data_IF_728645863355
#
_entry.id   IF_728645863355
#
_cell.length_a   1.000
_cell.length_b   1.000
_cell.length_c   1.000
_cell.angle_alpha   90.00
_cell.angle_beta   90.00
_cell.angle_gamma   90.00
#
_symmetry.space_group_name_H-M   'P 1'
#
loop_
_entity.id
_entity.type
_entity.pdbx_description
1 polymer ?
#
# COMPACT_ATOMS: atom_id res chain seq x y z
N UNK A 1 0.91 -11.22 7.77
CA UNK A 1 0.54 -10.39 8.84
C UNK A 1 1.37 -9.01 8.22
N UNK A 2 0.40 -7.86 8.17
CA UNK A 2 1.25 -6.51 7.72
C UNK A 2 2.25 -5.98 8.26
N UNK A 3 3.42 -5.87 7.69
CA UNK A 3 4.85 -5.13 8.72
C UNK A 3 4.58 -3.88 7.90
N UNK A 4 5.15 -2.51 9.37
CA UNK A 4 5.50 -1.65 8.76
C UNK A 4 6.46 -0.80 9.37
N UNK A 5 7.62 -0.58 8.30
CA UNK A 5 8.72 0.01 8.94
C UNK A 5 8.90 1.77 8.72
N UNK A 6 9.43 2.09 10.04
CA UNK A 6 9.51 3.47 9.99
C UNK A 6 11.47 3.87 10.00
N UNK A 7 11.83 3.96 8.77
CA UNK A 7 12.86 4.71 8.23
C UNK A 7 13.74 5.57 7.66
N UNK A 8 14.30 6.09 8.31
CA UNK A 8 14.90 7.32 7.91
C UNK A 8 15.52 7.11 6.54
N UNK A 9 15.26 8.34 5.82
CA UNK A 9 15.84 8.72 4.36
C UNK A 9 17.40 8.08 4.40
N UNK A 10 18.27 8.45 5.13
CA UNK A 10 19.45 7.89 5.03
C UNK A 10 19.79 6.83 5.60
N UNK A 11 18.65 6.02 6.22
CA UNK A 11 19.05 4.09 6.44
C UNK A 11 18.19 3.52 5.03
N UNK A 12 18.01 4.00 3.79
CA UNK A 12 17.40 3.38 3.30
C UNK A 12 18.28 2.25 2.49
N UNK A 13 19.25 2.42 2.15
CA UNK A 13 20.31 0.91 1.65
C UNK A 13 20.83 0.14 2.32
N UNK A 14 20.56 0.72 3.93
CA UNK A 14 20.82 0.29 4.70
C UNK A 14 19.91 -1.16 4.64
N UNK A 15 18.49 -0.39 5.08
CA UNK A 15 17.63 -1.58 5.79
C UNK A 15 17.31 -1.99 4.31
N UNK A 16 17.11 -1.74 3.28
CA UNK A 16 17.18 -2.70 1.85
C UNK A 16 18.21 -4.03 2.06
N UNK A 17 19.25 -3.56 2.20
CA UNK A 17 20.37 -4.72 2.26
C UNK A 17 20.03 -5.93 3.51
N UNK A 18 19.34 -5.58 4.56
CA UNK A 18 19.52 -5.75 6.03
C UNK A 18 17.69 -6.78 5.80
N UNK A 19 16.83 -6.28 4.84
CA UNK A 19 15.69 -6.78 4.62
C UNK A 19 16.05 -7.85 3.52
N UNK A 20 16.74 -7.51 2.57
CA UNK A 20 16.90 -8.56 1.45
C UNK A 20 17.49 -9.79 2.14
N UNK A 21 18.10 -9.78 2.86
CA UNK A 21 18.83 -10.93 3.53
C UNK A 21 17.93 -11.98 4.59
N UNK A 22 17.34 -11.09 5.29
CA UNK A 22 16.25 -11.33 6.44
C UNK A 22 14.76 -11.55 5.56
N UNK A 23 14.19 -11.54 3.99
CA UNK A 23 12.73 -11.46 4.22
C UNK A 23 12.04 -12.38 4.11
N UNK A 24 11.03 -12.71 5.02
CA UNK A 24 9.86 -13.51 5.14
C UNK A 24 9.62 -14.02 3.67
N UNK A 25 9.40 -15.51 3.61
CA UNK A 25 9.35 -16.10 2.55
C UNK A 25 7.64 -15.44 2.10
N UNK A 26 7.84 -15.33 0.77
CA UNK A 26 6.18 -14.86 0.11
C UNK A 26 6.07 -13.51 0.59
N UNK A 27 6.41 -13.05 1.11
CA UNK A 27 6.17 -11.66 1.38
C UNK A 27 6.72 -10.30 -0.20
N UNK A 28 6.33 -9.37 0.11
CA UNK A 28 7.11 -8.12 -0.79
C UNK A 28 6.87 -6.83 -0.37
N UNK A 29 8.25 -6.02 0.11
CA UNK A 29 8.28 -5.13 0.19
C UNK A 29 8.21 -4.03 -0.70
N UNK A 30 7.11 -2.40 -0.17
CA UNK A 30 6.69 -1.40 -0.93
C UNK A 30 7.37 -0.37 -0.29
N UNK A 31 7.81 0.53 -0.49
CA UNK A 31 8.33 1.86 -0.64
C UNK A 31 7.20 2.75 -0.80
N UNK A 32 6.99 4.09 0.29
CA UNK A 32 5.78 4.56 0.57
C UNK A 32 6.29 6.55 -0.65
N UNK A 33 5.46 6.64 -1.45
CA UNK A 33 5.84 7.29 -2.72
C UNK A 33 5.72 8.98 -2.38
N UNK A 34 5.38 9.12 -0.95
CA UNK A 34 5.62 10.43 -0.29
C UNK A 34 6.33 9.95 0.88
N UNK A 35 7.42 11.33 1.21
CA UNK A 35 8.53 11.15 1.70
C UNK A 35 7.94 11.89 3.15
N UNK A 36 6.96 12.28 3.11
CA UNK A 36 6.20 12.48 5.03
C UNK A 36 5.10 11.23 5.03
N UNK A 37 5.52 10.29 4.48
CA UNK A 37 4.80 9.31 4.86
C UNK A 37 5.22 8.83 6.03
N UNK A 38 4.64 8.10 7.08
CA UNK A 38 4.47 7.93 8.26
C UNK A 38 5.56 6.32 9.17
N UNK A 39 5.44 6.05 7.83
CA UNK A 39 5.96 4.16 7.52
C UNK A 39 6.50 4.45 5.90
N UNK A 40 7.82 4.90 5.97
CA UNK A 40 8.45 4.37 5.06
C UNK A 40 8.71 3.17 3.97
N UNK A 41 8.81 1.55 4.67
CA UNK A 41 8.51 0.90 3.93
C UNK A 41 7.42 0.00 4.96
N UNK A 42 6.60 -0.94 3.89
CA UNK A 42 5.61 -1.98 4.52
C UNK A 42 5.83 -3.51 3.58
N UNK A 43 5.72 -4.26 4.38
CA UNK A 43 5.80 -5.96 4.28
C UNK A 43 4.76 -6.44 4.04
N UNK A 44 4.51 -6.67 2.69
CA UNK A 44 2.86 -7.45 2.61
C UNK A 44 2.96 -8.79 2.29
N UNK A 45 2.38 -9.45 2.99
CA UNK A 45 2.09 -10.96 2.03
C UNK A 45 1.39 -11.50 1.01
N UNK A 46 2.26 -12.40 0.12
CA UNK A 46 1.15 -12.83 -1.20
C UNK A 46 0.82 -11.23 -1.97
N UNK A 47 1.42 -10.50 -1.89
CA UNK A 47 0.65 -9.47 -3.24
C UNK A 47 0.85 -9.25 -4.70
N UNK A 48 0.01 -8.77 -5.31
CA UNK A 48 0.26 -8.92 -6.99
C UNK A 48 1.45 -8.53 -7.08
N UNK A 49 2.09 -9.23 -8.40
CA UNK A 49 3.36 -8.82 -8.73
C UNK A 49 3.68 -7.45 -8.86
N UNK A 50 2.83 -6.89 -9.38
CA UNK A 50 3.80 -4.82 -9.75
C UNK A 50 2.28 -4.50 -9.81
N UNK A 51 2.50 -3.21 -9.72
CA UNK A 51 1.61 -2.03 -9.32
C UNK A 51 1.38 -1.19 -7.78
N UNK A 52 0.88 -0.26 -7.68
CA UNK A 52 0.33 0.16 -6.41
C UNK A 52 -0.04 -0.14 -5.32
N UNK A 53 -0.01 0.19 -3.90
CA UNK A 53 -0.44 -0.31 -2.98
C UNK A 53 -0.90 0.73 -1.93
N UNK A 54 -2.57 0.49 -1.50
CA UNK A 54 -3.07 1.93 -0.80
C UNK A 54 -3.09 0.83 0.48
N UNK A 55 -2.19 1.50 1.57
CA UNK A 55 -2.05 0.92 3.01
C UNK A 55 -3.72 2.32 3.42
N UNK A 56 -4.76 1.77 3.99
CA UNK A 56 -5.55 2.72 4.69
C UNK A 56 -5.59 1.66 6.32
N UNK A 57 -5.34 2.66 7.19
CA UNK A 57 -6.42 2.38 8.34
C UNK A 57 -7.97 3.09 8.77
N UNK A 58 -8.67 2.26 7.92
CA UNK A 58 -9.98 2.44 8.15
C UNK A 58 -10.87 1.45 8.90
N UNK A 59 -11.55 1.85 9.23
CA UNK A 59 -12.99 0.77 10.11
C UNK A 59 -13.87 0.14 8.68
N UNK A 60 -14.27 -0.77 8.95
CA UNK A 60 -15.07 -1.89 7.72
C UNK A 60 -16.19 -1.49 7.38
N UNK A 61 -16.99 -0.23 7.75
CA UNK A 61 -17.95 0.90 6.99
C UNK A 61 -17.26 1.17 5.85
N UNK A 62 -16.36 2.40 6.60
CA UNK A 62 -15.55 3.12 5.38
C UNK A 62 -14.74 2.40 3.91
N UNK A 63 -14.01 1.19 4.89
CA UNK A 63 -13.70 0.35 4.12
C UNK A 63 -14.34 -0.31 2.88
N UNK A 64 -15.54 -1.11 3.10
CA UNK A 64 -16.49 -1.90 2.25
C UNK A 64 -16.90 -0.67 1.35
N UNK A 65 -17.40 0.49 1.58
CA UNK A 65 -17.82 1.53 0.96
C UNK A 65 -16.76 2.05 -0.21
N UNK A 66 -15.28 2.45 0.24
CA UNK A 66 -14.54 2.62 -0.93
C UNK A 66 -13.82 1.18 -1.80
N UNK A 67 -13.99 0.39 -0.84
CA UNK A 67 -13.56 -0.60 -1.67
C UNK A 67 -14.82 -1.56 -3.08
N UNK A 68 -15.93 -1.30 -2.79
CA UNK A 68 -17.15 -1.10 -4.04
C UNK A 68 -17.51 -0.36 -4.77
N UNK A 69 -16.85 0.87 -4.37
CA UNK A 69 -16.58 2.11 -5.47
C UNK A 69 -15.52 2.01 -6.55
N UNK A 70 -14.28 1.09 -5.98
CA UNK A 70 -13.25 0.82 -6.59
C UNK A 70 -13.23 -0.26 -7.39
N UNK A 71 -14.25 -1.14 -7.02
CA UNK A 71 -14.34 -2.45 -8.37
C UNK A 71 -14.86 -2.13 -9.56
N UNK A 72 -15.27 -1.24 -9.92
CA UNK A 72 -15.32 -0.69 -11.03
C UNK A 72 -14.72 0.34 -11.90
N UNK A 73 -13.23 0.75 -11.35
CA UNK A 73 -12.38 1.52 -12.13
C UNK A 73 -11.60 0.79 -12.75
N UNK A 74 -11.17 1.73 -13.50
CA UNK A 74 -9.72 1.16 -14.45
C UNK A 74 -8.68 1.26 -13.62
N UNK A 75 -7.63 0.19 -13.97
CA UNK A 75 -6.66 -0.36 -12.95
C UNK A 75 -6.39 -0.74 -11.58
N UNK A 76 -7.89 -0.94 -11.11
CA UNK A 76 -8.13 -1.30 -9.97
C UNK A 76 -7.88 -2.77 -9.72
N UNK A 77 -7.41 -3.85 -8.76
CA UNK A 77 -6.44 -4.66 -8.82
C UNK A 77 -7.24 -5.86 -7.42
N UNK A 78 -8.44 -5.52 -7.31
CA UNK A 78 -8.61 -5.74 -5.83
C UNK A 78 -8.32 -5.48 -4.66
N UNK A 79 -8.73 -5.79 -3.50
CA UNK A 79 -8.43 -5.63 -2.06
C UNK A 79 -8.52 -6.48 -1.12
N UNK A 80 -8.11 -6.60 -0.27
CA UNK A 80 -7.75 -7.57 1.15
C UNK A 80 -8.01 -6.86 2.54
N UNK A 81 -8.43 -7.10 3.44
CA UNK A 81 -8.58 -6.93 4.47
C UNK A 81 -7.86 -7.36 6.05
N UNK A 82 -6.81 -7.29 6.53
CA UNK A 82 -6.22 -7.31 7.51
C UNK A 82 -5.90 -6.87 8.51
N UNK A 83 -7.18 -7.37 9.38
CA UNK A 83 -7.68 -6.68 10.79
C UNK A 83 -8.20 -5.65 10.45
N UNK A 84 -7.18 -4.28 11.01
CA UNK A 84 -8.05 -2.95 11.12
C UNK A 84 -7.36 -2.01 9.65
N UNK A 85 -6.45 -2.96 8.95
CA UNK A 85 -5.64 -2.64 7.81
C UNK A 85 -6.40 -3.06 6.01
N UNK A 86 -6.51 -1.77 6.21
CA UNK A 86 -7.03 -2.22 4.18
C UNK A 86 -6.00 -2.33 3.61
N UNK A 87 -5.72 -3.05 2.30
CA UNK A 87 -5.34 -3.24 1.80
C UNK A 87 -6.18 -3.28 0.03
N UNK A 88 -5.59 -1.83 -0.78
CA UNK A 88 -5.99 -1.89 -2.21
C UNK A 88 -5.06 -1.72 -3.41
N UNK A 89 -4.80 -2.92 -4.16
CA UNK A 89 -4.60 -2.83 -4.97
C UNK A 89 -4.63 -2.62 -6.55
N UNK A 90 -3.99 -1.79 -7.08
CA UNK A 90 -3.71 -0.63 -8.23
C UNK A 90 -2.79 -1.14 -9.37
N UNK A 91 -3.14 -0.87 -10.79
CA UNK A 91 -1.68 -1.00 -11.91
C UNK A 91 -0.92 -0.03 -11.85
N UNK A 92 -1.05 0.89 -11.03
CA UNK A 92 -0.12 2.13 -10.75
C UNK A 92 -0.97 3.06 -9.91
N UNK A 93 0.23 4.05 -9.26
CA UNK A 93 -0.78 5.25 -8.26
C UNK A 93 -1.85 6.03 -8.81
N UNK A 94 -1.06 6.10 -10.17
CA UNK A 94 -2.15 7.59 -11.02
C UNK A 94 -3.23 6.91 -11.22
N UNK A 95 -3.77 5.43 -11.36
CA UNK A 95 -4.85 5.03 -11.93
C UNK A 95 -6.06 5.04 -10.34
N UNK A 96 -5.12 4.58 -9.19
CA UNK A 96 -5.50 5.32 -7.79
C UNK A 96 -5.74 6.67 -7.45
N UNK A 97 -5.16 7.63 -8.13
CA UNK A 97 -5.47 9.37 -8.04
C UNK A 97 -6.33 9.46 -9.02
N UNK A 98 -6.57 8.82 -9.99
CA UNK A 98 -7.85 9.47 -11.11
C UNK A 98 -9.15 8.61 -10.41
N UNK A 99 -8.53 7.86 -10.01
CA UNK A 99 -9.99 7.24 -9.37
C UNK A 99 -10.49 8.11 -7.90
N UNK A 100 -9.85 8.59 -7.12
CA UNK A 100 -9.92 9.10 -6.14
C UNK A 100 -10.20 10.57 -6.53
N UNK A 101 -9.93 11.35 -7.58
CA UNK A 101 -10.01 12.85 -7.68
C UNK A 101 -11.73 12.32 -8.84
N UNK A 102 -12.19 11.11 -9.25
CA UNK A 102 -13.53 11.15 -9.67
C UNK A 102 -14.66 11.05 -8.91
N UNK A 103 -14.22 10.48 -7.60
CA UNK A 103 -15.35 9.56 -6.59
C UNK A 103 -15.34 10.25 -5.50
N UNK A 104 -14.12 11.66 -5.38
CA UNK A 104 -13.94 11.94 -3.69
C UNK A 104 -12.84 11.08 -2.82
N UNK A 105 -12.29 11.47 -2.15
CA UNK A 105 -11.28 10.71 -0.97
C UNK A 105 -12.54 10.21 -0.30
N UNK A 106 -13.00 8.63 -0.77
CA UNK A 106 -13.57 8.04 0.13
C UNK A 106 -13.11 7.55 1.29
N UNK A 107 -11.31 7.71 1.30
CA UNK A 107 -10.98 7.58 2.99
C UNK A 107 -10.03 8.40 3.49
N UNK A 108 -10.90 9.71 3.35
CA UNK A 108 -10.86 10.90 4.04
C UNK A 108 -10.59 10.78 5.16
N UNK A 109 -11.18 10.09 6.15
CA UNK A 109 -11.43 9.40 7.07
C UNK A 109 -10.26 8.68 8.15
N UNK A 110 -9.99 8.03 6.88
CA UNK A 110 -8.58 7.17 7.38
C UNK A 110 -7.42 7.71 7.07
N UNK A 111 -6.32 7.17 7.65
CA UNK A 111 -5.00 7.32 7.58
C UNK A 111 -4.36 6.58 6.19
N UNK A 112 -4.07 7.14 5.23
CA UNK A 112 -3.98 6.34 4.14
C UNK A 112 -2.80 6.83 3.49
N UNK A 113 -1.67 5.53 3.05
CA UNK A 113 -0.42 5.87 2.30
C UNK A 113 -0.61 4.71 1.19
N UNK A 114 0.35 5.49 -0.39
CA UNK A 114 0.23 5.14 -1.40
C UNK A 114 1.58 4.30 -1.31
N UNK A 115 2.15 3.15 -1.46
CA UNK A 115 3.16 2.47 -1.67
C UNK A 115 3.18 2.19 -3.41
N UNK A 116 4.57 1.96 -3.88
CA UNK A 116 4.78 1.33 -5.14
C UNK A 116 5.77 -0.04 -4.73
N UNK A 117 6.17 -1.14 -4.94
CA UNK A 117 7.01 -2.03 -5.03
C UNK A 117 8.55 -1.72 -5.14
N UNK A 118 8.96 -2.11 -4.00
CA UNK A 118 10.21 -2.45 -4.23
C UNK A 118 10.94 -3.44 -5.21
N UNK A 119 11.24 -3.23 -5.76
CA UNK A 119 12.03 -4.65 -6.56
C UNK A 119 13.07 -5.14 -6.19
N UNK A 120 13.49 -6.40 -5.26
CA UNK A 120 14.21 -6.92 -5.18
C UNK A 120 15.27 -6.67 -5.88
N UNK A 121 16.85 -5.92 -5.45
CA UNK A 121 18.27 -6.20 -6.26
C UNK A 121 18.67 -7.61 -6.34
#
# INVERSE_FOLDING_TARGET
MIERYVVPREADDAFLADYAADAPAGHALYRALRDDAPCRYVSVPGPPRDGALVVADADDATWRTATAAFAGRQGYLGAERHGPVGIAHWSSPLMYARAVDALGDLLSGARTVVYARVIPL
#
